data_IF_212045637586
#
_entry.id   IF_212045637586
#
_cell.length_a   1.000
_cell.length_b   1.000
_cell.length_c   1.000
_cell.angle_alpha   90.00
_cell.angle_beta   90.00
_cell.angle_gamma   90.00
#
_symmetry.space_group_name_H-M   'P 1'
#
loop_
_entity.id
_entity.type
_entity.pdbx_description
1 polymer ?
#
# COMPACT_ATOMS: atom_id res chain seq x y z
N UNK A 1 -33.43 -1.17 23.99
CA UNK A 1 -32.13 -0.16 23.69
C UNK A 1 -31.02 -1.66 24.62
N UNK A 2 -30.82 -2.47 23.88
CA UNK A 2 -30.16 -3.78 24.15
C UNK A 2 -28.57 -3.60 24.57
N UNK A 3 -28.17 -3.61 26.13
CA UNK A 3 -26.84 -3.70 26.10
C UNK A 3 -25.60 -4.40 25.87
N UNK A 4 -26.19 -6.09 24.66
CA UNK A 4 -25.83 -6.75 24.44
C UNK A 4 -24.74 -6.31 23.53
N UNK A 5 -24.73 -4.58 22.92
CA UNK A 5 -23.77 -5.02 21.79
C UNK A 5 -22.28 -4.02 22.18
N UNK A 6 -22.09 -4.00 23.52
CA UNK A 6 -20.51 -3.32 24.22
C UNK A 6 -20.02 -4.22 24.62
N UNK A 7 -19.68 -5.38 24.41
CA UNK A 7 -18.58 -6.56 24.92
C UNK A 7 -17.65 -7.19 24.12
N UNK A 8 -17.91 -6.55 22.63
CA UNK A 8 -17.08 -7.21 21.55
C UNK A 8 -15.86 -6.23 21.30
N UNK A 9 -15.71 -5.12 21.18
CA UNK A 9 -14.67 -4.47 21.51
C UNK A 9 -13.54 -4.45 21.94
N UNK A 10 -12.91 -5.27 23.14
CA UNK A 10 -12.06 -5.56 23.61
C UNK A 10 -11.68 -6.74 23.38
N UNK A 11 -11.05 -6.71 22.53
CA UNK A 11 -9.63 -7.55 22.66
C UNK A 11 -8.85 -7.85 21.09
N UNK A 12 -7.70 -7.18 20.38
CA UNK A 12 -6.87 -6.87 19.84
C UNK A 12 -5.40 -6.64 20.20
N UNK A 13 -4.51 -7.29 21.00
CA UNK A 13 -3.25 -7.20 21.73
C UNK A 13 -2.18 -6.91 19.80
N UNK A 14 -2.11 -6.24 19.87
CA UNK A 14 -1.11 -5.94 18.51
C UNK A 14 0.25 -6.29 18.95
N UNK A 15 0.65 -7.44 18.69
CA UNK A 15 1.88 -8.02 18.91
C UNK A 15 2.68 -7.29 17.93
N UNK A 16 4.05 -6.68 18.92
CA UNK A 16 5.27 -6.06 17.73
C UNK A 16 6.07 -6.80 17.37
N UNK A 17 6.24 -6.88 15.75
CA UNK A 17 7.29 -7.73 15.12
C UNK A 17 8.38 -7.24 15.60
N UNK A 18 9.27 -7.20 16.66
CA UNK A 18 10.92 -6.86 16.81
C UNK A 18 11.22 -7.83 16.33
N UNK A 19 11.19 -7.29 14.59
CA UNK A 19 12.57 -8.24 13.71
C UNK A 19 14.02 -7.94 14.63
N UNK A 20 14.39 -8.82 14.97
CA UNK A 20 15.95 -8.78 15.78
C UNK A 20 16.86 -8.92 14.18
N UNK A 21 17.14 -7.14 14.03
CA UNK A 21 18.43 -7.08 13.35
C UNK A 21 19.33 -7.38 13.78
N UNK A 22 20.07 -8.32 13.24
CA UNK A 22 21.43 -8.75 13.40
C UNK A 22 22.21 -7.93 12.36
N UNK A 23 22.77 -7.28 13.33
CA UNK A 23 24.03 -6.41 12.80
C UNK A 23 25.41 -7.38 13.01
N UNK A 24 25.71 -8.24 11.86
CA UNK A 24 26.77 -8.90 11.76
C UNK A 24 27.88 -7.74 11.76
N UNK A 25 28.28 -7.61 13.04
CA UNK A 25 29.44 -7.30 13.13
C UNK A 25 30.62 -7.79 12.97
N UNK A 26 31.41 -6.92 11.60
CA UNK A 26 32.80 -7.67 11.15
C UNK A 26 33.61 -7.75 11.92
N UNK A 27 34.61 -8.52 12.42
CA UNK A 27 35.47 -8.27 13.49
C UNK A 27 36.63 -7.96 12.38
N UNK A 28 37.11 -6.82 12.72
CA UNK A 28 37.82 -6.13 11.86
C UNK A 28 39.80 -6.97 12.21
N UNK A 29 40.09 -7.69 12.24
CA UNK A 29 41.31 -8.18 12.49
C UNK A 29 42.16 -7.53 11.73
N UNK A 30 42.61 -6.45 12.18
CA UNK A 30 44.16 -5.45 11.61
C UNK A 30 45.45 -6.99 12.67
N UNK A 31 45.94 -7.67 11.80
CA UNK A 31 47.35 -7.43 11.16
C UNK A 31 48.56 -6.72 12.33
N UNK A 32 49.22 -7.55 12.35
CA UNK A 32 50.62 -7.03 13.04
C UNK A 32 51.50 -8.93 12.57
N UNK A 33 52.21 -8.21 11.29
CA UNK A 33 53.15 -8.88 10.70
C UNK A 33 54.19 -9.88 11.71
N UNK A 34 54.91 -10.66 11.69
CA UNK A 34 56.26 -10.76 11.75
C UNK A 34 56.57 -11.91 11.21
N UNK A 35 57.98 -12.04 10.83
CA UNK A 35 58.82 -12.48 9.97
C UNK A 35 58.42 -14.14 9.81
N UNK A 36 58.33 -15.25 8.98
CA UNK A 36 59.07 -16.61 8.83
C UNK A 36 58.98 -17.00 7.01
N UNK A 37 60.31 -16.88 6.84
CA UNK A 37 60.40 -17.19 5.38
C UNK A 37 60.33 -18.91 5.51
N UNK A 38 59.73 -19.10 4.40
CA UNK A 38 58.89 -20.49 4.24
C UNK A 38 58.77 -20.76 2.13
N UNK A 39 59.60 -21.40 1.54
CA UNK A 39 59.43 -21.34 0.02
C UNK A 39 58.01 -21.55 -0.40
N UNK A 40 57.59 -20.54 -1.05
CA UNK A 40 56.54 -20.99 -1.85
C UNK A 40 56.97 -21.60 -3.30
N UNK A 41 56.55 -22.83 -2.76
CA UNK A 41 56.62 -24.11 -4.21
C UNK A 41 54.51 -24.01 -3.77
N UNK A 42 54.68 -23.75 -5.91
CA UNK A 42 53.37 -23.50 -6.15
C UNK A 42 52.32 -24.89 -6.53
N UNK A 43 51.61 -25.24 -5.17
CA UNK A 43 51.59 -26.14 -4.76
C UNK A 43 49.98 -26.01 -4.65
N UNK A 44 49.27 -25.80 -6.05
CA UNK A 44 47.97 -25.24 -5.73
C UNK A 44 47.17 -26.62 -6.01
N UNK A 45 47.26 -27.61 -5.83
CA UNK A 45 46.40 -29.12 -5.69
C UNK A 45 45.13 -27.93 -5.09
N UNK A 46 44.09 -27.71 -6.29
CA UNK A 46 42.72 -27.34 -6.62
C UNK A 46 42.06 -28.48 -5.73
N UNK A 47 41.51 -28.18 -4.45
CA UNK A 47 40.52 -29.07 -4.02
C UNK A 47 39.34 -29.77 -4.52
N UNK A 48 39.58 -31.17 -4.85
CA UNK A 48 38.73 -31.46 -5.99
C UNK A 48 36.68 -31.03 -4.91
N UNK A 49 36.60 -29.69 -6.10
CA UNK A 49 35.12 -29.18 -6.27
C UNK A 49 33.99 -30.26 -6.17
N UNK A 50 34.12 -31.69 -6.30
CA UNK A 50 33.24 -32.39 -6.42
C UNK A 50 31.83 -32.15 -4.75
N UNK A 51 32.54 -32.33 -3.67
CA UNK A 51 31.98 -31.87 -2.55
C UNK A 51 30.93 -30.77 -1.76
N UNK A 52 31.72 -29.63 -2.58
CA UNK A 52 31.52 -27.87 -2.32
C UNK A 52 31.27 -26.91 -3.19
N UNK A 53 31.66 -27.40 -4.29
CA UNK A 53 31.21 -26.71 -5.55
C UNK A 53 29.70 -26.90 -5.70
N UNK A 54 28.86 -25.97 -5.49
CA UNK A 54 27.71 -26.06 -6.72
C UNK A 54 26.62 -26.95 -6.01
N UNK A 55 27.05 -28.24 -5.98
CA UNK A 55 25.78 -29.22 -6.84
C UNK A 55 25.92 -30.71 -5.73
N UNK A 56 27.13 -30.89 -5.01
CA UNK A 56 27.06 -31.90 -3.86
C UNK A 56 26.58 -32.13 -3.14
N UNK A 57 26.11 -30.97 -2.31
CA UNK A 57 25.66 -30.17 -0.94
C UNK A 57 24.24 -30.80 -0.76
N UNK A 58 23.82 -30.91 0.68
CA UNK A 58 22.46 -31.64 1.02
C UNK A 58 21.78 -30.73 0.57
N UNK A 59 21.93 -29.33 0.63
CA UNK A 59 21.14 -28.19 -0.13
C UNK A 59 20.23 -28.76 -1.44
N UNK A 60 21.42 -28.96 -2.48
CA UNK A 60 20.73 -29.33 -3.80
C UNK A 60 19.60 -31.07 -4.09
N UNK A 61 20.80 -31.73 -2.76
CA UNK A 61 19.53 -32.96 -2.89
C UNK A 61 18.63 -32.76 -2.47
N UNK A 62 18.51 -31.70 -1.10
CA UNK A 62 16.89 -31.54 -0.66
C UNK A 62 16.13 -30.85 -1.71
N UNK A 63 16.93 -29.75 -2.57
CA UNK A 63 15.46 -29.12 -3.56
C UNK A 63 15.45 -30.14 -5.16
N UNK A 64 16.02 -31.35 -5.22
CA UNK A 64 15.81 -32.36 -6.25
C UNK A 64 14.55 -33.29 -5.64
N UNK A 65 15.17 -33.75 -4.24
CA UNK A 65 13.71 -34.54 -3.88
C UNK A 65 12.84 -33.53 -3.28
N UNK A 66 12.51 -32.12 -3.37
CA UNK A 66 11.39 -31.50 -3.04
C UNK A 66 10.68 -31.47 -3.99
N UNK A 67 11.27 -31.39 -5.49
CA UNK A 67 10.88 -30.97 -7.03
C UNK A 67 10.14 -32.37 -7.42
N UNK A 68 10.47 -33.71 -6.62
CA UNK A 68 10.10 -34.25 -7.36
C UNK A 68 9.15 -34.80 -6.36
N UNK A 69 9.16 -34.83 -5.43
CA UNK A 69 8.10 -34.95 -4.03
C UNK A 69 7.09 -34.09 -4.62
N UNK A 70 7.04 -32.56 -5.17
CA UNK A 70 5.84 -31.48 -6.23
C UNK A 70 5.24 -32.25 -7.24
N UNK A 71 6.21 -32.90 -7.93
CA UNK A 71 5.58 -33.35 -9.23
C UNK A 71 5.33 -34.40 -8.86
N UNK A 72 5.33 -35.78 -7.62
CA UNK A 72 4.30 -36.69 -7.59
C UNK A 72 3.19 -36.12 -6.89
N UNK A 73 2.94 -35.24 -6.35
CA UNK A 73 2.08 -34.48 -5.58
C UNK A 73 0.82 -33.93 -6.74
N UNK A 74 1.27 -33.23 -7.32
CA UNK A 74 0.72 -32.69 -8.73
C UNK A 74 0.16 -33.90 -9.54
N UNK A 75 0.62 -35.39 -9.27
CA UNK A 75 0.42 -36.03 -10.46
C UNK A 75 -0.49 -36.95 -9.76
N UNK A 76 -0.41 -37.58 -8.45
CA UNK A 76 -0.88 -37.99 -7.51
C UNK A 76 -2.01 -38.01 -6.73
N UNK A 77 -1.73 -36.19 -6.35
CA UNK A 77 -2.77 -36.15 -5.69
C UNK A 77 -4.46 -36.21 -5.93
N UNK A 78 -5.21 -36.60 -5.25
CA UNK A 78 -6.38 -36.89 -5.18
C UNK A 78 -7.35 -35.69 -5.93
N UNK A 79 -8.61 -35.75 -7.15
CA UNK A 79 -9.30 -34.56 -7.35
C UNK A 79 -10.09 -34.28 -6.29
N UNK A 80 -10.71 -33.09 -6.43
CA UNK A 80 -11.34 -32.48 -5.39
C UNK A 80 -13.02 -33.52 -5.51
N UNK A 81 -12.45 -33.86 -6.61
CA UNK A 81 -14.07 -35.65 -6.32
C UNK A 81 -13.87 -36.59 -6.20
N UNK A 82 -12.65 -37.12 -5.58
CA UNK A 82 -11.72 -38.03 -5.06
C UNK A 82 -12.52 -38.65 -3.42
N UNK A 83 -13.56 -39.73 -3.36
CA UNK A 83 -13.65 -39.89 -2.08
C UNK A 83 -12.66 -40.72 -0.97
N UNK A 84 -11.83 -39.65 -0.63
CA UNK A 84 -10.91 -39.69 0.25
C UNK A 84 -10.83 -39.32 1.21
N UNK A 85 -11.14 -40.35 2.45
CA UNK A 85 -11.02 -40.39 3.75
C UNK A 85 -10.63 -39.26 4.28
N UNK A 86 -9.66 -38.67 3.86
CA UNK A 86 -8.76 -37.01 4.40
C UNK A 86 -9.86 -35.80 3.95
N UNK A 87 -10.20 -36.05 2.57
CA UNK A 87 -11.35 -34.57 1.66
C UNK A 87 -12.66 -34.85 2.42
N UNK A 88 -13.30 -35.98 2.94
CA UNK A 88 -14.41 -36.10 3.51
C UNK A 88 -14.54 -35.37 4.61
N UNK A 89 -13.29 -35.91 5.37
CA UNK A 89 -12.91 -35.58 6.97
C UNK A 89 -12.78 -33.87 6.70
N UNK A 90 -12.41 -33.39 5.71
CA UNK A 90 -12.20 -31.73 5.83
C UNK A 90 -13.67 -31.08 5.59
N UNK A 91 -14.21 -31.93 4.37
CA UNK A 91 -15.40 -31.57 4.34
C UNK A 91 -16.72 -31.50 5.63
N UNK A 92 -16.57 -32.29 6.03
CA UNK A 92 -17.21 -32.45 7.48
C UNK A 92 -17.55 -31.03 8.47
N UNK A 93 -15.87 -30.61 8.24
CA UNK A 93 -15.76 -29.38 9.11
C UNK A 93 -15.68 -28.23 8.76
N UNK A 94 -15.82 -28.05 7.29
CA UNK A 94 -15.77 -26.74 6.31
C UNK A 94 -17.01 -26.50 6.18
N UNK A 95 -17.46 -25.37 6.13
CA UNK A 95 -19.05 -24.56 5.37
C UNK A 95 -19.11 -24.89 3.82
N UNK A 96 -20.33 -24.87 3.61
CA UNK A 96 -20.84 -25.71 1.74
C UNK A 96 -20.00 -24.37 0.97
N UNK A 97 -19.49 -24.75 -0.20
CA UNK A 97 -19.01 -23.26 -1.02
C UNK A 97 -20.16 -22.42 -1.42
N UNK A 98 -21.43 -23.16 -1.43
CA UNK A 98 -22.51 -22.04 -1.80
C UNK A 98 -22.56 -20.77 -0.53
N UNK A 99 -22.32 -21.08 0.82
CA UNK A 99 -22.13 -20.22 1.93
C UNK A 99 -21.58 -19.19 1.75
N UNK A 100 -20.18 -19.57 1.17
CA UNK A 100 -19.01 -18.59 1.01
C UNK A 100 -19.10 -17.94 -0.22
N UNK A 101 -20.14 -18.48 -1.92
CA UNK A 101 -20.12 -17.51 -2.54
C UNK A 101 -21.48 -16.22 -2.07
N UNK A 102 -22.63 -17.06 -1.43
CA UNK A 102 -23.63 -16.14 -1.04
C UNK A 102 -22.80 -15.12 0.20
N UNK A 103 -21.83 -15.28 0.85
CA UNK A 103 -21.39 -14.27 1.39
C UNK A 103 -20.80 -13.26 0.59
N UNK A 104 -19.88 -13.79 -0.11
CA UNK A 104 -19.03 -13.02 -0.88
C UNK A 104 -19.44 -12.13 -1.52
N UNK A 105 -21.43 -12.33 -2.32
CA UNK A 105 -21.64 -11.41 -3.39
C UNK A 105 -22.45 -10.62 -1.88
N UNK A 106 -22.50 -10.88 -1.32
CA UNK A 106 -23.32 -9.44 0.12
C UNK A 106 -22.36 -8.42 0.19
N UNK A 107 -21.22 -9.21 0.64
CA UNK A 107 -19.82 -8.38 1.17
C UNK A 107 -19.50 -7.29 -0.69
N UNK A 108 -19.64 -7.91 -1.51
CA UNK A 108 -18.69 -7.38 -2.96
C UNK A 108 -20.53 -6.23 -2.60
N UNK A 109 -21.63 -6.25 -2.51
CA UNK A 109 -22.65 -5.42 -2.78
C UNK A 109 -22.26 -4.02 -1.76
N UNK A 110 -22.05 -4.67 -0.59
CA UNK A 110 -22.28 -3.86 0.84
C UNK A 110 -21.03 -3.04 0.08
N UNK A 111 -20.12 -3.31 -0.29
CA UNK A 111 -18.69 -3.03 -0.33
C UNK A 111 -18.90 -1.74 -1.82
N UNK A 112 -19.65 -2.29 -2.43
CA UNK A 112 -20.01 -0.88 -3.69
C UNK A 112 -20.61 -0.15 -3.09
N UNK A 113 -22.08 -0.72 -2.45
CA UNK A 113 -22.84 0.84 -1.69
C UNK A 113 -21.76 1.95 -0.25
N UNK A 114 -21.37 1.78 0.02
CA UNK A 114 -20.01 1.93 0.80
C UNK A 114 -19.09 2.73 -0.38
N UNK A 115 -18.41 2.62 -1.18
CA UNK A 115 -17.87 3.21 -2.06
C UNK A 115 -18.39 4.30 -2.76
N UNK A 116 -19.97 4.23 -3.24
CA UNK A 116 -21.06 5.36 -3.56
C UNK A 116 -20.96 6.23 -2.67
N UNK A 117 -21.22 5.90 -1.78
CA UNK A 117 -21.53 6.95 -0.08
C UNK A 117 -20.43 7.78 -0.10
N UNK A 118 -19.21 6.77 -0.02
CA UNK A 118 -17.95 7.65 0.22
C UNK A 118 -17.52 8.39 -0.88
N UNK A 119 -17.60 8.26 -1.93
CA UNK A 119 -17.73 9.23 -3.20
C UNK A 119 -18.53 10.02 -3.31
N UNK A 120 -20.06 10.23 -2.82
CA UNK A 120 -21.23 11.43 -2.67
C UNK A 120 -20.47 12.53 -1.77
N UNK A 121 -19.70 11.84 -0.45
CA UNK A 121 -19.44 12.29 0.46
C UNK A 121 -18.32 13.20 -0.07
N UNK A 122 -17.18 12.55 -0.33
CA UNK A 122 -15.83 13.14 -0.86
C UNK A 122 -15.90 14.32 -1.93
N UNK A 123 -16.86 14.37 -3.25
CA UNK A 123 -17.41 15.19 -4.29
C UNK A 123 -18.06 16.36 -3.47
N UNK A 124 -18.57 16.28 -2.14
CA UNK A 124 -19.26 17.52 -1.78
C UNK A 124 -18.10 18.84 -1.75
N UNK A 125 -18.72 20.10 -2.57
CA UNK A 125 -17.45 21.01 -2.01
C UNK A 125 -19.01 21.92 -1.40
N UNK A 126 -17.89 22.86 -0.68
CA UNK A 126 -18.57 24.08 -0.27
C UNK A 126 -19.26 24.95 -1.00
N UNK A 127 -20.03 25.57 -0.79
CA UNK A 127 -20.31 26.83 -1.93
C UNK A 127 -19.79 27.58 -1.88
N UNK A 128 -19.03 28.32 -2.73
CA UNK A 128 -18.50 29.33 -3.00
C UNK A 128 -19.39 30.59 -2.16
N UNK A 129 -19.58 31.11 -1.40
CA UNK A 129 -19.99 32.25 -1.02
C UNK A 129 -19.10 33.61 -0.74
N UNK A 130 -19.50 34.29 -1.56
CA UNK A 130 -19.09 35.79 -1.98
C UNK A 130 -19.79 36.41 -0.67
N UNK A 131 -18.94 36.84 0.21
CA UNK A 131 -19.04 37.65 1.35
C UNK A 131 -18.65 39.42 1.33
N UNK A 132 -19.62 39.93 0.55
CA UNK A 132 -19.02 41.52 -0.02
C UNK A 132 -19.13 42.20 1.22
N UNK A 133 -18.15 42.78 1.81
CA UNK A 133 -17.79 43.92 2.92
C UNK A 133 -18.79 45.06 2.79
N UNK A 134 -19.03 45.71 1.35
CA UNK A 134 -19.66 46.98 0.84
C UNK A 134 -20.83 46.36 0.16
N UNK A 135 -21.68 45.98 0.43
CA UNK A 135 -22.92 45.71 -1.21
C UNK A 135 -23.63 46.92 -1.69
N UNK A 136 -23.46 48.22 -1.35
CA UNK A 136 -23.61 49.13 -1.35
C UNK A 136 -23.02 50.15 -2.58
N UNK A 137 -21.56 49.45 -2.27
CA UNK A 137 -20.43 49.90 -3.94
C UNK A 137 -21.24 49.14 -5.20
N UNK A 138 -21.85 48.13 -5.70
CA UNK A 138 -22.51 47.68 -6.66
C UNK A 138 -23.60 48.31 -7.31
N UNK A 139 -23.78 49.42 -5.98
CA UNK A 139 -24.72 50.66 -7.12
C UNK A 139 -24.32 51.59 -6.79
N UNK A 140 -22.98 51.80 -6.95
CA UNK A 140 -23.02 53.39 -7.07
C UNK A 140 -21.71 53.38 -8.55
N UNK A 141 -21.65 52.29 -9.18
CA UNK A 141 -20.93 52.18 -10.58
C UNK A 141 -22.12 53.12 -11.51
N UNK A 142 -21.15 54.31 -11.50
CA UNK A 142 -21.34 55.45 -12.63
C UNK A 142 -21.21 54.71 -13.77
N UNK A 143 -21.82 55.20 -15.03
CA UNK A 143 -21.68 54.34 -16.32
C UNK A 143 -20.59 54.69 -17.26
N UNK A 144 -20.09 55.76 -16.58
CA UNK A 144 -18.70 56.74 -17.02
C UNK A 144 -17.73 56.51 -16.13
N UNK A 145 -17.51 55.19 -15.15
CA UNK A 145 -16.58 54.79 -14.30
C UNK A 145 -16.14 56.10 -13.28
N UNK A 146 -16.54 57.74 -13.52
CA UNK A 146 -16.67 58.72 -12.73
C UNK A 146 -16.50 58.48 -11.14
N UNK A 147 -15.92 59.13 -10.68
CA UNK A 147 -16.39 58.95 -8.86
C UNK A 147 -16.89 59.69 -8.63
N UNK A 148 -17.48 59.42 -7.71
CA UNK A 148 -18.60 60.12 -6.91
C UNK A 148 -17.85 61.68 -6.42
N UNK A 149 -18.57 62.83 -6.74
CA UNK A 149 -18.13 63.72 -6.58
C UNK A 149 -16.89 64.35 -7.58
N UNK A 150 -16.73 64.14 -8.54
CA UNK A 150 -15.85 64.28 -9.71
C UNK A 150 -16.51 64.97 -10.75
N UNK A 151 -17.89 65.09 -10.77
CA UNK A 151 -18.44 65.80 -11.74
C UNK A 151 -18.09 67.59 -11.55
N UNK A 152 -17.28 68.32 -11.90
CA UNK A 152 -16.67 69.07 -11.90
C UNK A 152 -17.53 70.28 -13.18
N UNK A 153 -18.28 71.14 -12.08
CA UNK A 153 -19.13 72.04 -12.82
C UNK A 153 -18.87 72.98 -14.03
N UNK A 154 -19.03 73.18 -15.54
CA UNK A 154 -18.43 73.47 -16.54
C UNK A 154 -19.03 74.40 -17.44
N UNK A 155 -20.01 74.72 -16.17
CA UNK A 155 -21.10 75.73 -17.16
C UNK A 155 -21.00 77.02 -17.37
N UNK A 156 -19.62 77.40 -16.45
CA UNK A 156 -19.16 79.16 -16.60
C UNK A 156 -17.74 78.78 -18.14
N UNK A 157 -17.34 77.37 -18.68
CA UNK A 157 -16.04 77.40 -19.64
C UNK A 157 -16.82 77.72 -21.17
N UNK A 158 -16.41 78.62 -21.13
CA UNK A 158 -16.27 79.55 -22.57
C UNK A 158 -15.12 79.21 -23.21
N UNK A 159 -14.82 78.52 -24.56
CA UNK A 159 -14.03 78.38 -25.19
C UNK A 159 -13.76 79.25 -26.15
N UNK A 160 -12.64 79.84 -25.93
CA UNK A 160 -11.73 80.87 -26.80
C UNK A 160 -11.53 80.72 -28.03
N UNK A 161 -12.56 81.49 -28.91
CA UNK A 161 -12.33 81.50 -30.53
C UNK A 161 -11.37 82.07 -30.60
N UNK A 162 -10.19 81.29 -31.61
CA UNK A 162 -9.10 82.50 -31.88
C UNK A 162 -9.78 82.79 -33.55
N UNK A 163 -9.75 84.00 -33.75
CA UNK A 163 -10.21 84.58 -35.22
C UNK A 163 -8.68 84.90 -35.95
#
# INVERSE_FOLDING_TARGET
MSLARRAFLATSPSRPLFVAQRRAASSSSHDHHDDHHHHAEDSTVYPPESTNAAFGNSFWRNVVLASIATVAVFKYAPSAGDDVYLSQWIALYTAPRDYWLTLNAKHSAQSAELAADTRLVNDATRPIIHRYVNPQSLSQASPFLNGVGRTVDMSGVVPKTTV
#
